data_IF_378987952396
#
_entry.id   IF_378987952396
#
_cell.length_a   1.000
_cell.length_b   1.000
_cell.length_c   1.000
_cell.angle_alpha   90.00
_cell.angle_beta   90.00
_cell.angle_gamma   90.00
#
_symmetry.space_group_name_H-M   'P 1'
#
loop_
_entity.id
_entity.type
_entity.pdbx_description
1 polymer ?
#
# COMPACT_ATOMS: atom_id res chain seq x y z
N UNK A 1 -7.69 7.12 9.82
CA UNK A 1 -7.80 6.59 8.85
C UNK A 1 -7.02 6.06 8.13
N UNK A 2 -7.14 4.20 7.52
CA UNK A 2 -6.03 3.24 7.32
C UNK A 2 -6.27 3.13 6.03
N UNK A 3 -5.08 2.95 5.48
CA UNK A 3 -5.18 3.03 3.82
C UNK A 3 -4.44 2.17 3.30
N UNK A 4 -4.46 1.00 2.93
CA UNK A 4 -3.55 0.20 2.55
C UNK A 4 -3.41 -0.02 1.01
N UNK A 5 -1.93 -0.04 0.45
CA UNK A 5 -2.05 -0.28 -1.08
C UNK A 5 -1.08 -1.29 -1.22
N UNK A 6 -1.50 -2.68 -2.01
CA UNK A 6 -1.23 -3.72 -2.49
C UNK A 6 -0.75 -3.55 -3.96
N UNK A 7 0.43 -4.28 -3.63
CA UNK A 7 0.87 -4.03 -5.57
C UNK A 7 1.90 -5.35 -5.54
N UNK A 8 1.92 -5.43 -6.70
CA UNK A 8 3.22 -6.82 -7.12
C UNK A 8 4.44 -6.67 -8.29
N UNK A 9 4.92 -7.50 -8.25
CA UNK A 9 6.07 -7.07 -9.45
C UNK A 9 7.28 -5.95 -9.08
N UNK A 10 7.22 -4.73 -9.64
CA UNK A 10 8.87 -3.93 -9.25
C UNK A 10 7.67 -3.28 -8.36
N UNK A 11 6.59 -2.80 -7.66
CA UNK A 11 6.06 -2.19 -6.95
C UNK A 11 5.67 -0.75 -7.44
N UNK A 12 6.06 -0.52 -8.81
CA UNK A 12 5.63 0.86 -9.30
C UNK A 12 4.71 1.59 -9.22
N UNK A 13 3.61 1.30 -9.81
CA UNK A 13 2.16 1.36 -9.57
C UNK A 13 1.88 1.72 -8.07
N UNK A 14 2.23 1.29 -7.08
CA UNK A 14 1.61 1.47 -5.99
C UNK A 14 2.54 2.39 -5.41
N UNK A 15 3.94 2.32 -5.64
CA UNK A 15 4.77 3.56 -5.35
C UNK A 15 4.14 4.87 -5.67
N UNK A 16 3.99 5.20 -7.32
CA UNK A 16 3.12 5.86 -7.58
C UNK A 16 1.83 6.53 -7.33
N UNK A 17 1.47 5.58 -6.77
CA UNK A 17 0.26 6.13 -6.15
C UNK A 17 0.22 6.70 -4.79
N UNK A 18 1.32 5.77 -3.93
CA UNK A 18 1.60 6.78 -2.95
C UNK A 18 2.01 8.09 -2.61
N UNK A 19 3.23 8.25 -3.84
CA UNK A 19 3.82 9.25 -3.86
C UNK A 19 2.77 10.48 -4.16
N UNK A 20 1.37 9.95 -5.12
CA UNK A 20 0.35 11.45 -4.96
C UNK A 20 -0.74 11.27 -3.98
N UNK A 21 -0.99 10.35 -3.15
CA UNK A 21 -1.77 10.28 -1.86
C UNK A 21 -0.74 11.30 -0.98
N UNK A 22 0.49 10.97 -0.78
CA UNK A 22 1.20 11.85 0.54
C UNK A 22 1.03 13.11 -0.29
N UNK A 23 1.69 13.51 -1.17
CA UNK A 23 1.37 14.87 -1.90
C UNK A 23 0.24 15.79 -1.36
N UNK A 24 -0.70 15.09 -1.61
CA UNK A 24 -1.92 15.74 -1.03
C UNK A 24 -2.33 15.43 0.31
N UNK A 25 -2.11 14.54 0.90
CA UNK A 25 -2.65 14.53 2.62
C UNK A 25 -1.55 13.40 2.90
N UNK A 26 -0.53 14.26 3.31
CA UNK A 26 0.75 14.08 3.54
C UNK A 26 0.36 13.25 5.80
N UNK A 27 -0.71 13.70 6.37
CA UNK A 27 -0.98 13.11 7.26
C UNK A 27 -1.70 11.41 7.57
N UNK A 28 -1.69 11.24 6.13
CA UNK A 28 -2.86 9.92 5.67
C UNK A 28 -1.81 8.61 6.05
N UNK A 29 -1.95 7.33 6.86
CA UNK A 29 -1.75 6.50 6.86
C UNK A 29 -1.70 5.75 5.63
N UNK A 30 -0.40 5.04 5.75
CA UNK A 30 -0.43 4.03 4.22
C UNK A 30 0.72 3.00 4.83
N UNK A 31 0.05 1.46 4.80
CA UNK A 31 0.52 0.77 4.92
C UNK A 31 0.87 -0.03 3.64
N UNK A 32 2.05 -0.36 2.80
CA UNK A 32 2.36 -0.85 1.62
C UNK A 32 2.44 -2.98 1.75
N UNK A 33 1.45 -2.92 1.27
CA UNK A 33 1.59 -4.48 0.98
C UNK A 33 2.04 -5.01 -0.14
N UNK A 34 3.38 -5.76 -0.34
CA UNK A 34 3.87 -6.27 -1.20
C UNK A 34 3.85 -7.50 -1.72
N UNK A 35 3.22 -8.25 -2.85
CA UNK A 35 3.29 -9.65 -3.10
C UNK A 35 4.91 -10.14 -3.23
N UNK A 36 6.38 -9.11 -3.20
CA UNK A 36 7.89 -9.47 -2.90
C UNK A 36 8.33 -8.34 -2.65
N UNK A 37 9.32 -8.67 -2.03
CA UNK A 37 10.23 -7.81 -1.06
C UNK A 37 10.17 -6.28 -1.83
N UNK A 38 10.55 -6.60 -3.39
CA UNK A 38 10.98 -5.51 -4.43
C UNK A 38 9.64 -4.82 -4.21
N UNK A 39 9.00 -4.81 -4.56
CA UNK A 39 7.07 -4.18 -4.38
C UNK A 39 7.08 -3.52 -3.18
N UNK A 40 7.34 -3.69 -1.61
CA UNK A 40 7.05 -4.00 -0.53
C UNK A 40 8.17 -2.47 -0.46
N UNK A 41 9.02 -2.63 -0.91
CA UNK A 41 10.60 -1.53 -0.79
C UNK A 41 10.79 -0.42 -1.48
N UNK A 42 9.86 -0.68 -3.07
CA UNK A 42 9.44 0.40 -3.89
C UNK A 42 8.61 1.19 -2.78
N UNK A 43 7.21 0.50 -2.91
CA UNK A 43 6.13 1.41 -2.01
C UNK A 43 6.69 2.36 -0.79
N UNK A 44 7.69 1.35 -0.35
CA UNK A 44 8.18 2.55 1.04
C UNK A 44 8.89 3.55 0.85
N UNK A 45 10.06 3.31 -0.47
CA UNK A 45 10.37 4.66 -1.10
C UNK A 45 9.25 5.41 -1.74
N UNK A 46 8.25 5.38 -1.71
CA UNK A 46 7.16 6.12 -2.23
C UNK A 46 6.63 6.87 -1.05
N UNK A 47 7.31 6.45 0.20
CA UNK A 47 6.38 7.19 1.11
C UNK A 47 5.56 6.42 1.94
N UNK A 48 5.51 5.47 2.07
CA UNK A 48 4.50 4.61 2.56
C UNK A 48 4.84 4.27 4.27
N UNK A 49 4.31 4.35 5.20
CA UNK A 49 4.28 4.63 6.53
C UNK A 49 4.77 3.84 7.11
N UNK A 50 4.49 2.19 6.38
CA UNK A 50 4.87 0.67 7.11
C UNK A 50 4.82 -0.17 5.62
N UNK A 51 4.99 -1.48 5.76
CA UNK A 51 4.92 -1.85 4.80
C UNK A 51 5.14 -3.52 5.53
N UNK A 52 4.84 -4.62 4.57
CA UNK A 52 4.91 -6.14 4.83
C UNK A 52 5.05 -6.74 3.52
N UNK A 53 5.61 -7.90 3.08
CA UNK A 53 5.54 -8.61 2.65
C UNK A 53 5.12 -9.89 2.06
N UNK A 54 4.29 -10.82 1.46
CA UNK A 54 3.47 -11.84 1.61
C UNK A 54 2.19 -11.77 1.62
N UNK A 55 1.56 -12.82 1.60
CA UNK A 55 0.12 -13.19 1.82
C UNK A 55 -0.45 -13.20 2.95
N UNK A 56 0.30 -13.22 3.89
CA UNK A 56 -0.31 -13.45 5.17
C UNK A 56 -0.12 -11.76 5.71
N UNK A 57 0.54 -11.05 5.78
CA UNK A 57 0.22 -9.43 6.21
C UNK A 57 -0.89 -8.56 5.52
N UNK A 58 -1.26 -9.62 4.12
CA UNK A 58 -2.62 -8.85 3.50
C UNK A 58 -3.71 -9.26 4.36
N UNK A 59 -3.86 -10.99 4.70
CA UNK A 59 -5.20 -11.62 5.41
C UNK A 59 -5.25 -10.65 6.68
N UNK A 60 -3.90 -10.63 7.15
CA UNK A 60 -3.94 -9.17 8.91
C UNK A 60 -4.73 -8.29 8.79
N UNK A 61 -4.09 -7.52 7.42
CA UNK A 61 -4.22 -6.41 7.15
C UNK A 61 -5.56 -5.52 6.97
N UNK A 62 -6.09 -6.21 6.08
CA UNK A 62 -7.02 -6.02 5.01
C UNK A 62 -8.54 -5.94 5.82
N UNK A 63 -8.79 -6.43 6.97
CA UNK A 63 -10.13 -5.92 7.75
C UNK A 63 -9.74 -5.08 8.45
N UNK A 64 -8.66 -4.57 8.79
CA UNK A 64 -8.48 -3.23 9.55
C UNK A 64 -8.88 -1.83 8.61
N UNK A 65 -8.74 -2.05 7.43
CA UNK A 65 -8.25 -1.26 6.62
C UNK A 65 -9.50 0.07 6.45
N UNK A 66 -9.42 0.74 6.39
CA UNK A 66 -10.55 2.18 5.57
C UNK A 66 -10.91 1.57 4.35
N UNK A 67 -9.43 1.79 3.47
CA UNK A 67 -9.66 1.81 1.86
C UNK A 67 -8.20 0.96 1.77
N UNK A 68 -8.75 0.18 0.63
CA UNK A 68 -7.67 -1.30 0.20
C UNK A 68 -7.61 -0.66 -1.13
N UNK A 69 -6.39 -0.18 -1.62
CA UNK A 69 -6.23 -0.12 -3.13
C UNK A 69 -5.28 -1.03 -3.89
N UNK A 70 -5.92 -1.68 -4.86
CA UNK A 70 -4.93 -2.82 -5.68
C UNK A 70 -4.61 -2.34 -7.13
N UNK A 71 -4.19 -2.60 -8.25
CA UNK A 71 -3.70 -2.56 -9.37
C UNK A 71 -5.33 -2.41 -10.24
N UNK A 72 -6.23 -3.20 -9.64
CA UNK A 72 -7.20 -3.38 -10.13
C UNK A 72 -8.53 -2.89 -9.42
N UNK A 73 -8.68 -2.52 -8.44
CA UNK A 73 -9.64 -2.26 -7.76
C UNK A 73 -9.65 -0.70 -6.83
N UNK A 74 -10.64 -0.36 -6.02
CA UNK A 74 -10.02 0.29 -5.70
C UNK A 74 -11.47 -0.22 -4.16
N UNK A 75 -11.08 -0.58 -2.65
CA UNK A 75 -12.23 -0.80 -1.78
C UNK A 75 -12.37 -0.18 -0.54
N UNK A 76 -13.52 0.40 -0.08
CA UNK A 76 -13.87 1.28 0.57
C UNK A 76 -14.68 0.73 1.80
N UNK A 77 -14.23 0.34 2.88
CA UNK A 77 -14.83 -0.17 4.38
C UNK A 77 -15.93 0.43 4.90
#
# INVERSE_FOLDING_TARGET
MKVIVIDGQGGGMGRMLIEGIKKELPHLEITALGTNALATANMLKGGADAGATGENPIIYNCPDADIIIGPLAIVVA
#
